data_IF_621826498167
#
_entry.id   IF_621826498167
#
_cell.length_a   1.000
_cell.length_b   1.000
_cell.length_c   1.000
_cell.angle_alpha   90.00
_cell.angle_beta   90.00
_cell.angle_gamma   90.00
#
_symmetry.space_group_name_H-M   'P 1'
#
loop_
_entity.id
_entity.type
_entity.pdbx_description
1 polymer ?
#
# COMPACT_ATOMS: atom_id res chain seq x y z
N UNK A 1 -20.27 5.66 25.11
CA UNK A 1 -20.70 4.84 23.50
C UNK A 1 -22.46 5.15 23.23
N UNK A 2 -22.16 6.31 22.44
CA UNK A 2 -23.72 6.67 22.23
C UNK A 2 -24.71 6.13 20.90
N UNK A 3 -25.36 5.04 21.30
CA UNK A 3 -26.31 4.42 20.02
C UNK A 3 -26.55 4.86 19.20
N UNK A 4 -25.90 4.46 17.88
CA UNK A 4 -26.03 5.43 16.58
C UNK A 4 -27.71 5.12 16.33
N UNK A 5 -28.20 5.89 15.70
CA UNK A 5 -29.88 6.58 15.33
C UNK A 5 -30.10 6.01 14.34
N UNK A 6 -29.41 4.73 14.03
CA UNK A 6 -29.18 4.07 12.69
C UNK A 6 -29.30 2.35 12.22
N UNK A 7 -28.68 1.69 14.13
CA UNK A 7 -29.15 0.25 14.21
C UNK A 7 -30.61 -0.29 13.70
N UNK A 8 -30.97 -0.55 12.96
CA UNK A 8 -32.62 -1.09 12.17
C UNK A 8 -32.18 -2.86 12.68
N UNK A 9 -32.78 -3.26 12.99
CA UNK A 9 -33.17 -5.05 12.78
C UNK A 9 -32.68 -5.27 11.67
N UNK A 10 -33.65 -4.56 10.72
CA UNK A 10 -33.46 -5.11 9.68
C UNK A 10 -32.35 -4.18 8.30
N UNK A 11 -31.22 -4.04 9.17
CA UNK A 11 -30.45 -3.79 8.62
C UNK A 11 -28.96 -4.51 9.21
N UNK A 12 -28.61 -5.42 7.35
CA UNK A 12 -27.76 -6.44 7.81
C UNK A 12 -26.13 -5.41 7.40
N UNK A 13 -26.06 -4.03 6.76
CA UNK A 13 -24.83 -3.33 6.97
C UNK A 13 -25.55 -2.14 7.63
N UNK A 14 -24.83 -1.40 8.27
CA UNK A 14 -24.50 0.02 8.65
C UNK A 14 -23.17 0.96 8.24
N UNK A 15 -22.84 1.76 7.55
CA UNK A 15 -21.43 2.59 6.99
C UNK A 15 -21.95 3.82 7.60
N UNK A 16 -21.15 5.00 7.97
CA UNK A 16 -21.35 6.40 8.25
C UNK A 16 -20.40 6.80 6.77
N UNK A 17 -20.86 7.98 6.35
CA UNK A 17 -20.23 8.08 5.05
C UNK A 17 -18.71 8.73 4.76
N UNK A 18 -18.38 8.95 6.52
CA UNK A 18 -16.79 9.22 6.79
C UNK A 18 -16.10 7.83 6.82
N UNK A 19 -16.74 6.61 7.14
CA UNK A 19 -16.21 5.68 7.21
C UNK A 19 -15.86 4.91 6.03
N UNK A 20 -16.62 5.40 4.40
CA UNK A 20 -16.28 4.50 3.36
C UNK A 20 -15.23 4.97 3.03
N UNK A 21 -14.55 4.25 2.65
CA UNK A 21 -13.15 4.28 1.67
C UNK A 21 -12.98 5.32 1.05
N UNK A 22 -12.18 6.26 0.95
CA UNK A 22 -12.25 7.28 -0.60
C UNK A 22 -13.16 8.03 -0.84
N UNK A 23 -14.52 8.46 0.16
CA UNK A 23 -15.71 8.50 -0.06
C UNK A 23 -15.48 10.49 0.67
N UNK A 24 -14.48 10.45 1.95
CA UNK A 24 -14.36 11.83 3.05
C UNK A 24 -13.02 13.01 1.94
N UNK A 25 -12.45 12.84 0.77
CA UNK A 25 -11.62 13.17 0.20
C UNK A 25 -11.56 14.84 0.63
N UNK A 26 -12.79 15.85 0.72
CA UNK A 26 -12.26 16.94 0.78
C UNK A 26 -13.81 17.67 1.60
N UNK A 27 -13.75 18.30 3.03
CA UNK A 27 -14.93 18.91 3.57
C UNK A 27 -14.83 20.12 2.99
N UNK A 28 -14.93 20.45 1.72
CA UNK A 28 -15.62 21.59 1.15
C UNK A 28 -17.24 21.48 1.31
N UNK A 29 -17.78 23.20 1.67
CA UNK A 29 -18.52 23.25 1.99
C UNK A 29 -19.50 23.33 0.91
N UNK A 30 -19.52 22.48 -0.41
CA UNK A 30 -20.71 22.43 -1.45
C UNK A 30 -20.16 20.82 -1.27
N UNK A 31 -19.58 19.80 -0.53
CA UNK A 31 -19.66 18.26 -0.74
C UNK A 31 -20.33 17.55 -0.17
N UNK A 32 -21.21 18.36 0.91
CA UNK A 32 -22.34 18.10 2.07
C UNK A 32 -23.34 17.28 1.63
N UNK A 33 -23.76 17.00 0.17
CA UNK A 33 -24.75 16.62 0.23
C UNK A 33 -24.71 15.04 -0.88
N UNK A 34 -24.13 14.99 -1.57
CA UNK A 34 -23.64 13.77 -2.68
C UNK A 34 -22.26 13.87 -3.50
N UNK A 35 -21.17 13.86 -2.94
CA UNK A 35 -20.09 13.75 -3.30
C UNK A 35 -19.78 12.57 -4.23
N UNK A 36 -18.94 13.06 -5.38
CA UNK A 36 -18.95 12.22 -6.40
C UNK A 36 -18.08 11.04 -6.34
N UNK A 37 -17.25 10.61 -5.33
CA UNK A 37 -17.12 9.50 -4.71
C UNK A 37 -17.90 8.81 -3.78
N UNK A 38 -18.98 8.82 -3.21
CA UNK A 38 -20.24 8.27 -2.65
C UNK A 38 -20.51 7.99 -3.88
N UNK A 39 -20.93 8.29 -4.84
CA UNK A 39 -21.88 8.07 -6.08
C UNK A 39 -20.71 6.61 -6.99
N UNK A 40 -19.74 7.14 -6.82
CA UNK A 40 -18.88 6.17 -7.48
C UNK A 40 -18.84 4.90 -6.88
N UNK A 41 -18.29 5.00 -5.49
CA UNK A 41 -18.67 3.56 -4.55
C UNK A 41 -19.55 3.06 -4.74
N UNK A 42 -20.56 4.05 -4.67
CA UNK A 42 -22.24 2.75 -4.62
C UNK A 42 -22.35 2.19 -6.07
N UNK A 43 -22.03 2.87 -6.94
CA UNK A 43 -21.77 2.27 -8.51
C UNK A 43 -20.83 1.46 -8.68
N UNK A 44 -20.06 1.52 -8.28
CA UNK A 44 -18.55 0.35 -8.34
C UNK A 44 -19.26 -0.91 -7.71
N UNK A 45 -20.20 -0.58 -6.23
CA UNK A 45 -20.85 -2.22 -5.66
C UNK A 45 -21.90 -2.47 -6.02
N UNK A 46 -22.94 -1.44 -6.77
CA UNK A 46 -23.93 -1.74 -7.59
C UNK A 46 -23.39 -3.25 -9.16
N UNK A 47 -22.61 -2.32 -9.28
CA UNK A 47 -21.76 -3.26 -10.83
C UNK A 47 -21.08 -4.69 -10.20
N UNK A 48 -20.88 -4.53 -9.19
CA UNK A 48 -19.70 -6.04 -8.84
C UNK A 48 -20.75 -7.30 -7.93
N UNK A 49 -22.20 -6.59 -8.35
CA UNK A 49 -23.58 -7.28 -7.94
C UNK A 49 -24.12 -7.81 -8.95
N UNK A 50 -23.91 -7.61 -10.43
CA UNK A 50 -24.20 -7.73 -11.08
C UNK A 50 -23.84 -9.11 -11.83
N UNK A 51 -24.46 -10.18 -11.81
CA UNK A 51 -24.13 -11.42 -12.83
C UNK A 51 -24.17 -11.42 -14.60
N UNK A 52 -23.29 -11.47 -15.18
CA UNK A 52 -23.67 -11.34 -16.70
C UNK A 52 -24.59 -13.26 -17.01
N UNK A 53 -25.86 -13.75 -17.40
CA UNK A 53 -25.70 -14.91 -18.27
C UNK A 53 -25.05 -15.17 -19.27
N UNK A 54 -24.92 -16.02 -19.91
CA UNK A 54 -24.44 -16.90 -21.08
C UNK A 54 -25.15 -16.01 -21.85
N UNK A 55 -26.43 -15.28 -21.74
CA UNK A 55 -27.01 -14.81 -22.76
C UNK A 55 -27.08 -13.28 -22.69
N UNK A 56 -26.02 -12.61 -22.22
CA UNK A 56 -25.80 -11.45 -21.80
C UNK A 56 -26.92 -10.54 -20.68
N UNK A 57 -27.70 -11.28 -20.41
CA UNK A 57 -29.05 -10.82 -19.60
C UNK A 57 -28.33 -10.46 -17.43
N UNK A 58 -28.10 -9.04 -18.11
CA UNK A 58 -27.89 -8.74 -16.16
C UNK A 58 -29.04 -8.82 -15.06
N UNK A 59 -28.61 -10.01 -14.13
CA UNK A 59 -29.21 -10.14 -12.66
C UNK A 59 -28.06 -10.08 -11.51
N UNK A 60 -28.99 -9.27 -10.52
CA UNK A 60 -28.15 -9.70 -9.47
C UNK A 60 -28.08 -11.06 -9.08
N UNK A 61 -26.75 -10.41 -8.19
CA UNK A 61 -26.85 -12.03 -7.92
C UNK A 61 -27.34 -12.73 -6.30
N UNK A 62 -27.98 -13.92 -6.77
CA UNK A 62 -29.24 -14.23 -5.92
C UNK A 62 -28.42 -14.53 -3.88
N UNK A 63 -27.23 -15.13 -4.23
CA UNK A 63 -26.87 -15.34 -3.24
C UNK A 63 -26.46 -14.17 -2.22
N UNK A 64 -27.20 -14.13 -1.10
CA UNK A 64 -27.38 -12.97 0.00
C UNK A 64 -25.78 -12.59 0.77
N UNK A 65 -25.18 -13.91 1.32
CA UNK A 65 -23.76 -13.98 1.40
C UNK A 65 -22.75 -13.11 0.73
N UNK A 66 -22.73 -13.14 -0.89
CA UNK A 66 -21.93 -12.56 -1.50
C UNK A 66 -22.14 -11.70 -2.23
N UNK A 67 -23.64 -11.14 -1.98
CA UNK A 67 -23.72 -9.57 -1.71
C UNK A 67 -23.17 -8.80 -0.23
N UNK A 68 -23.53 -9.44 0.32
CA UNK A 68 -22.97 -8.97 1.66
C UNK A 68 -21.39 -8.57 2.04
N UNK A 69 -20.27 -9.79 1.80
CA UNK A 69 -19.26 -9.38 1.13
C UNK A 69 -18.65 -8.74 0.47
N UNK A 70 -19.34 -8.03 -0.85
CA UNK A 70 -18.95 -7.24 -1.69
C UNK A 70 -19.10 -5.71 -1.21
N UNK A 71 -20.48 -5.68 -0.16
CA UNK A 71 -21.45 -4.69 0.83
C UNK A 71 -20.49 -4.30 1.60
N UNK A 72 -19.92 -5.17 2.85
CA UNK A 72 -18.37 -5.08 3.12
C UNK A 72 -17.16 -4.66 2.51
N UNK A 73 -16.45 -5.39 1.16
CA UNK A 73 -15.49 -4.80 0.86
C UNK A 73 -15.85 -3.48 0.57
N UNK A 74 -16.71 -2.71 0.02
CA UNK A 74 -17.03 -1.46 -0.40
C UNK A 74 -17.01 -0.39 0.15
N UNK A 75 -17.92 -0.50 1.32
CA UNK A 75 -18.06 -0.04 2.27
C UNK A 75 -17.74 0.20 3.88
N UNK A 76 -17.05 -0.73 4.05
CA UNK A 76 -16.12 -0.94 5.34
C UNK A 76 -14.47 -0.91 5.42
N UNK A 77 -14.09 -0.79 4.02
CA UNK A 77 -13.03 -0.93 4.13
C UNK A 77 -12.05 -2.29 4.29
N UNK A 78 -12.84 -3.56 4.89
CA UNK A 78 -12.31 -4.70 5.02
C UNK A 78 -11.18 -4.78 4.26
N UNK A 79 -10.21 -6.19 4.09
CA UNK A 79 -9.61 -7.12 3.22
C UNK A 79 -10.71 -7.35 1.86
N UNK A 80 -10.14 -7.92 1.30
CA UNK A 80 -11.07 -7.75 0.19
C UNK A 80 -11.64 -9.42 0.82
N UNK A 81 -12.42 -10.06 1.30
CA UNK A 81 -12.26 -11.43 2.25
C UNK A 81 -13.71 -11.65 1.49
N UNK A 82 -13.41 -11.86 0.18
CA UNK A 82 -14.31 -12.97 -0.22
C UNK A 82 -13.51 -13.77 -1.32
N UNK A 83 -12.19 -13.52 -1.63
CA UNK A 83 -11.55 -14.30 -2.26
C UNK A 83 -10.53 -15.08 -0.60
N UNK A 84 -11.02 -16.14 -0.69
CA UNK A 84 -10.10 -17.60 0.20
C UNK A 84 -8.75 -17.35 -0.94
N UNK A 85 -8.12 -16.48 -0.41
CA UNK A 85 -6.88 -16.41 -1.74
C UNK A 85 -6.37 -17.36 -2.54
N UNK A 86 -6.66 -17.82 -3.36
CA UNK A 86 -6.36 -18.61 -3.90
C UNK A 86 -4.76 -17.92 -4.31
N UNK A 87 -3.39 -18.36 -3.13
CA UNK A 87 -2.45 -18.30 -3.04
C UNK A 87 -1.91 -18.61 -4.75
N UNK A 88 -1.59 -17.77 -5.78
CA UNK A 88 -0.98 -18.01 -6.76
C UNK A 88 0.00 -18.70 -6.98
N UNK A 89 0.58 -19.70 -6.63
CA UNK A 89 2.12 -20.43 -7.04
C UNK A 89 2.57 -20.21 -7.87
N UNK A 90 3.79 -19.24 -8.03
CA UNK A 90 4.17 -18.97 -9.24
C UNK A 90 5.65 -19.45 -9.25
N UNK A 91 5.61 -20.40 -10.29
CA UNK A 91 6.84 -21.22 -10.72
C UNK A 91 8.05 -20.27 -11.24
N UNK A 92 9.06 -20.22 -10.70
CA UNK A 92 10.04 -19.47 -10.95
C UNK A 92 10.88 -20.56 -12.44
N UNK A 93 11.59 -19.70 -13.39
CA UNK A 93 12.07 -19.92 -14.75
C UNK A 93 13.76 -19.42 -14.49
N UNK A 94 14.57 -20.55 -13.87
CA UNK A 94 15.35 -19.87 -13.42
C UNK A 94 16.54 -19.84 -14.54
N UNK A 95 16.59 -20.07 -15.65
CA UNK A 95 17.40 -20.14 -17.23
C UNK A 95 17.26 -18.48 -17.58
N UNK A 96 15.61 -17.79 -17.26
CA UNK A 96 15.41 -16.94 -17.99
C UNK A 96 15.75 -15.49 -17.04
N UNK A 97 15.73 -15.45 -15.74
CA UNK A 97 15.62 -15.13 -14.68
C UNK A 97 17.13 -14.46 -14.00
N UNK A 98 16.86 -13.33 -13.81
CA UNK A 98 18.35 -12.79 -13.13
C UNK A 98 17.97 -13.21 -11.86
N UNK A 99 18.66 -13.47 -10.70
CA UNK A 99 18.28 -13.50 -9.36
C UNK A 99 19.61 -13.05 -8.45
N UNK A 100 19.10 -11.77 -7.43
CA UNK A 100 20.02 -10.93 -7.27
C UNK A 100 19.56 -10.74 -5.52
N UNK A 101 20.82 -11.18 -4.64
CA UNK A 101 20.46 -11.03 -3.25
C UNK A 101 21.50 -9.67 -3.09
N UNK A 102 20.60 -8.92 -2.50
CA UNK A 102 21.44 -7.81 -1.89
C UNK A 102 21.32 -7.67 -0.76
N UNK A 103 22.65 -7.83 0.17
CA UNK A 103 22.88 -7.77 1.75
C UNK A 103 22.57 -6.03 2.29
N UNK A 104 22.77 -4.86 1.36
CA UNK A 104 21.98 -3.67 2.06
C UNK A 104 20.71 -3.51 2.03
N UNK A 105 20.36 -2.68 3.21
CA UNK A 105 19.20 -2.36 4.00
C UNK A 105 18.58 -1.78 3.01
N UNK A 106 19.44 0.23 2.34
CA UNK A 106 19.23 0.80 1.45
C UNK A 106 19.53 0.44 -0.20
N UNK A 107 18.85 0.80 -0.95
CA UNK A 107 19.80 1.33 -1.93
C UNK A 107 18.60 1.52 -3.32
N UNK A 108 18.59 1.90 -4.53
CA UNK A 108 17.94 2.06 -5.50
C UNK A 108 18.16 1.91 -6.81
N UNK A 109 17.70 1.32 -7.43
CA UNK A 109 18.33 1.22 -8.67
C UNK A 109 17.18 1.61 -9.70
N UNK A 110 18.02 2.13 -11.23
CA UNK A 110 17.22 3.12 -12.10
C UNK A 110 18.50 2.43 -13.88
N UNK A 111 16.70 2.28 -14.07
CA UNK A 111 17.30 1.64 -15.55
C UNK A 111 17.00 2.12 -16.88
N UNK A 112 17.33 2.89 -16.99
CA UNK A 112 16.75 3.94 -18.19
C UNK A 112 16.26 3.38 -19.52
N UNK A 113 16.68 2.20 -20.24
CA UNK A 113 16.05 1.75 -20.97
C UNK A 113 15.86 0.46 -20.57
N UNK A 114 15.01 0.25 -19.67
CA UNK A 114 14.22 -0.51 -18.91
C UNK A 114 15.23 -2.01 -18.66
N UNK A 115 14.55 -3.39 -18.57
CA UNK A 115 14.84 -4.75 -17.55
C UNK A 115 14.69 -5.41 -18.79
N UNK A 116 16.67 -5.88 -19.45
CA UNK A 116 16.44 -6.86 -20.73
C UNK A 116 16.11 -8.60 -20.55
N UNK A 117 15.87 -8.63 -19.01
CA UNK A 117 15.22 -10.04 -18.75
C UNK A 117 14.79 -9.53 -17.49
N UNK A 118 13.92 -10.91 -16.85
CA UNK A 118 13.15 -10.94 -15.57
C UNK A 118 13.89 -10.68 -14.92
N UNK A 119 14.05 -9.95 -13.66
CA UNK A 119 15.01 -9.33 -12.31
C UNK A 119 14.47 -10.38 -11.08
N UNK A 120 15.04 -10.41 -10.48
CA UNK A 120 14.17 -11.16 -9.17
C UNK A 120 15.26 -11.20 -7.93
N UNK A 121 14.66 -9.96 -7.26
CA UNK A 121 15.65 -9.34 -6.32
C UNK A 121 14.99 -9.70 -4.73
N UNK A 122 16.00 -10.64 -4.59
CA UNK A 122 15.94 -11.76 -3.28
C UNK A 122 16.07 -10.55 -1.86
N UNK A 123 15.38 -10.48 -0.72
CA UNK A 123 15.12 -10.00 0.00
C UNK A 123 15.19 -10.87 1.42
N UNK A 124 15.96 -11.05 2.07
CA UNK A 124 16.29 -11.97 3.34
C UNK A 124 15.79 -11.68 4.47
N UNK A 125 14.54 -12.69 4.91
CA UNK A 125 14.12 -12.90 6.61
C UNK A 125 14.67 -12.82 7.31
N UNK A 126 15.51 -11.63 7.97
CA UNK A 126 16.37 -11.59 9.14
C UNK A 126 15.68 -11.51 10.17
N UNK A 127 16.15 -12.36 11.60
CA UNK A 127 15.27 -11.62 12.22
C UNK A 127 16.06 -10.68 13.42
N UNK A 128 17.74 -9.70 12.92
CA UNK A 128 17.74 -8.62 13.55
C UNK A 128 16.78 -7.54 13.49
N UNK A 129 16.62 -6.92 14.37
CA UNK A 129 15.55 -5.35 14.55
C UNK A 129 15.29 -4.46 13.65
N UNK A 130 16.81 -4.05 13.11
CA UNK A 130 16.98 -3.65 12.40
C UNK A 130 16.31 -4.05 10.90
N UNK A 131 15.89 -5.25 10.56
CA UNK A 131 15.30 -5.76 9.26
C UNK A 131 13.93 -6.25 9.91
N UNK A 132 13.13 -5.12 10.11
CA UNK A 132 11.59 -4.89 11.08
C UNK A 132 10.98 -4.97 9.58
N UNK A 133 10.81 -4.06 8.96
CA UNK A 133 10.13 -3.39 7.74
C UNK A 133 10.68 -3.02 6.42
N UNK A 134 10.32 -3.81 5.63
CA UNK A 134 10.69 -3.40 3.85
C UNK A 134 9.39 -2.45 3.31
N UNK A 135 10.11 -1.75 3.17
CA UNK A 135 9.44 -0.69 1.79
C UNK A 135 10.14 -0.47 0.52
N UNK A 136 9.31 -0.84 -0.37
CA UNK A 136 9.71 -0.97 -1.53
C UNK A 136 8.58 -0.03 -2.19
N UNK A 137 9.36 1.12 -3.06
CA UNK A 137 8.67 1.60 -4.24
C UNK A 137 9.12 1.44 -5.99
N UNK A 138 8.30 1.07 -6.23
CA UNK A 138 8.57 1.07 -7.92
C UNK A 138 8.22 1.59 -9.28
N UNK A 139 8.44 2.32 -10.12
CA UNK A 139 7.92 3.31 -10.79
C UNK A 139 8.18 2.93 -12.45
N UNK A 140 6.76 2.66 -13.20
CA UNK A 140 6.66 2.37 -14.19
C UNK A 140 6.81 0.42 -14.35
N UNK A 141 5.72 0.23 -13.33
CA UNK A 141 5.52 -1.27 -13.20
C UNK A 141 4.06 -1.74 -13.83
N UNK A 142 3.54 -2.20 -14.70
CA UNK A 142 2.47 -2.71 -15.06
C UNK A 142 1.34 -3.65 -14.22
N UNK A 143 2.33 -4.57 -13.55
CA UNK A 143 1.73 -5.68 -12.71
C UNK A 143 1.49 -5.54 -11.92
N UNK A 144 0.46 -5.96 -10.37
CA UNK A 144 0.22 -6.07 -9.44
C UNK A 144 0.95 -7.47 -8.80
N UNK A 145 1.47 -8.40 -9.35
CA UNK A 145 2.23 -9.42 -9.02
C UNK A 145 3.87 -9.70 -9.33
N UNK A 146 4.05 -8.74 -7.98
CA UNK A 146 5.60 -8.82 -8.36
C UNK A 146 5.82 -8.96 -6.81
N UNK A 147 4.93 -9.34 -5.76
CA UNK A 147 5.95 -9.09 -4.54
C UNK A 147 5.76 -10.65 -4.18
N UNK A 148 6.21 -11.77 -3.81
CA UNK A 148 6.10 -13.23 -3.34
C UNK A 148 7.31 -13.76 -2.10
N UNK A 149 6.43 -14.32 -1.48
CA UNK A 149 7.23 -14.94 -0.17
C UNK A 149 7.76 -16.42 -0.83
N UNK A 150 9.04 -16.80 -0.11
CA UNK A 150 9.13 -17.95 -0.39
C UNK A 150 10.58 -18.46 0.23
N UNK A 151 10.37 -20.08 -0.16
CA UNK A 151 11.52 -20.63 0.45
C UNK A 151 12.92 -21.00 -0.27
N UNK A 152 14.12 -20.48 -0.13
CA UNK A 152 15.12 -20.19 -1.09
C UNK A 152 16.10 -20.84 -0.50
N UNK A 153 15.64 -22.73 -0.79
CA UNK A 153 16.61 -23.77 -0.28
C UNK A 153 17.85 -23.99 -1.48
N UNK A 154 16.99 -24.32 -2.44
CA UNK A 154 17.07 -24.55 -3.82
C UNK A 154 18.97 -23.71 -4.08
N UNK A 155 19.94 -24.12 -4.84
CA UNK A 155 21.40 -23.41 -5.16
C UNK A 155 21.50 -24.38 -6.52
N UNK A 156 21.74 -22.89 -7.39
CA UNK A 156 22.37 -23.20 -8.80
C UNK A 156 23.52 -22.81 -8.37
N UNK A 157 24.84 -23.39 -8.99
CA UNK A 157 25.90 -22.69 -9.12
C UNK A 157 26.45 -22.30 -7.80
N UNK A 158 26.23 -21.07 -7.51
CA UNK A 158 26.85 -20.08 -6.19
C UNK A 158 25.39 -19.03 -5.81
N UNK A 159 23.98 -19.59 -6.29
CA UNK A 159 22.88 -18.64 -5.83
C UNK A 159 21.75 -19.67 -5.79
N UNK A 160 21.24 -19.15 -4.38
CA UNK A 160 20.29 -19.35 -4.22
C UNK A 160 18.99 -19.09 -4.83
N UNK A 161 18.09 -20.07 -4.84
CA UNK A 161 16.30 -19.35 -5.46
C UNK A 161 15.76 -20.41 -4.81
N UNK A 162 14.56 -19.74 -5.71
CA UNK A 162 13.32 -20.49 -4.93
C UNK A 162 12.86 -21.35 -6.39
N UNK A 163 11.95 -22.05 -6.62
CA UNK A 163 11.41 -22.72 -7.55
C UNK A 163 9.87 -22.40 -7.93
N UNK A 164 9.15 -22.45 -5.98
CA UNK A 164 7.79 -22.24 -5.63
C UNK A 164 7.60 -20.78 -5.42
N UNK A 165 6.92 -19.59 -5.55
CA UNK A 165 6.98 -18.63 -4.66
C UNK A 165 5.52 -18.06 -4.22
N UNK A 166 4.89 -18.05 -2.77
CA UNK A 166 3.42 -17.67 -2.92
C UNK A 166 3.18 -16.05 -2.87
N UNK A 167 2.39 -15.68 -3.89
CA UNK A 167 2.29 -13.90 -4.09
C UNK A 167 1.89 -13.19 -2.67
N UNK A 168 1.86 -12.39 -2.37
CA UNK A 168 1.98 -11.39 -1.38
C UNK A 168 1.23 -9.71 -1.84
N UNK A 169 0.59 -10.19 -3.80
CA UNK A 169 0.54 -8.57 -3.98
C UNK A 169 -0.61 -8.20 -3.15
N UNK A 170 -1.49 -8.36 -2.56
CA UNK A 170 -1.85 -7.49 -1.24
C UNK A 170 -1.69 -6.50 -0.63
N UNK A 171 -0.10 -6.54 -0.61
CA UNK A 171 0.90 -5.82 0.09
C UNK A 171 0.92 -4.31 -0.89
N UNK A 172 0.87 -4.85 -2.13
CA UNK A 172 0.56 -3.69 -3.08
C UNK A 172 0.04 -2.57 -3.13
N UNK A 173 -0.21 -1.07 -3.47
CA UNK A 173 -0.81 -0.35 -3.80
C UNK A 173 -0.36 0.32 -4.71
N UNK A 174 -1.09 1.06 -5.38
CA UNK A 174 -0.89 2.14 -6.33
C UNK A 174 -0.79 3.63 -5.53
N UNK A 175 -0.05 4.31 -5.89
CA UNK A 175 0.61 5.66 -5.67
C UNK A 175 0.12 6.72 -6.42
N UNK A 176 -0.58 7.85 -6.05
CA UNK A 176 -1.04 8.59 -7.38
C UNK A 176 0.58 9.70 -7.56
N UNK A 177 0.91 9.82 -8.52
CA UNK A 177 2.01 10.13 -9.03
C UNK A 177 1.69 10.93 -10.10
N UNK A 178 2.25 12.34 -10.60
CA UNK A 178 1.97 12.91 -11.26
C UNK A 178 3.05 12.16 -12.94
N UNK A 179 2.51 11.77 -13.51
CA UNK A 179 2.99 10.92 -15.16
C UNK A 179 3.36 9.47 -15.12
N UNK A 180 3.87 9.05 -13.76
CA UNK A 180 4.08 8.19 -14.13
C UNK A 180 3.33 7.00 -13.33
N UNK A 181 3.73 5.54 -13.41
CA UNK A 181 2.95 4.81 -12.31
C UNK A 181 3.80 3.97 -11.31
N UNK A 182 3.30 4.81 -10.39
CA UNK A 182 4.12 4.21 -9.17
C UNK A 182 3.59 3.30 -8.55
N UNK A 183 4.13 2.21 -7.65
CA UNK A 183 3.72 1.23 -6.85
C UNK A 183 4.50 1.18 -5.65
N UNK A 184 3.84 1.03 -4.28
CA UNK A 184 4.85 0.84 -2.56
C UNK A 184 3.72 -0.59 -2.13
N UNK A 185 4.82 -0.95 -1.91
CA UNK A 185 4.76 -1.99 -0.36
C UNK A 185 5.63 -2.16 0.86
N UNK A 186 4.74 -2.06 1.56
CA UNK A 186 5.00 -1.99 3.20
C UNK A 186 4.91 -3.63 4.18
N UNK A 187 5.73 -4.06 4.19
CA UNK A 187 5.66 -5.15 4.60
C UNK A 187 6.53 -5.51 6.03
N UNK A 188 5.72 -6.19 7.00
CA UNK A 188 6.56 -6.72 8.28
C UNK A 188 7.31 -7.79 8.25
N UNK A 189 8.81 -7.91 8.46
CA UNK A 189 9.29 -8.96 7.82
C UNK A 189 9.23 -9.95 9.07
N UNK A 190 9.57 -9.60 10.28
CA UNK A 190 9.43 -10.51 11.35
C UNK A 190 8.12 -10.88 10.92
N UNK A 191 6.46 -10.29 11.23
CA UNK A 191 5.43 -11.03 11.41
C UNK A 191 5.38 -11.92 10.06
N UNK A 192 5.79 -11.89 9.00
CA UNK A 192 5.74 -12.64 8.37
C UNK A 192 6.47 -14.06 8.17
N UNK A 193 7.73 -13.70 8.62
CA UNK A 193 8.55 -15.06 9.20
C UNK A 193 8.07 -15.76 10.12
N UNK A 194 7.12 -15.01 11.24
CA UNK A 194 6.44 -16.03 11.93
C UNK A 194 5.11 -16.77 11.91
N UNK A 195 4.21 -16.13 10.55
CA UNK A 195 3.52 -16.63 10.12
C UNK A 195 3.76 -17.94 9.02
N UNK A 196 4.81 -17.65 8.70
CA UNK A 196 5.78 -18.54 7.82
C UNK A 196 7.08 -18.97 7.95
N UNK A 197 6.80 -19.80 8.99
CA UNK A 197 8.39 -20.05 9.42
C UNK A 197 9.45 -20.92 8.94
N UNK A 198 8.87 -21.67 7.65
CA UNK A 198 9.73 -22.08 6.37
C UNK A 198 10.27 -20.82 5.47
N UNK A 199 9.68 -19.56 5.25
CA UNK A 199 10.40 -18.89 4.33
C UNK A 199 11.45 -18.40 4.69
N UNK A 200 12.27 -18.09 3.94
CA UNK A 200 13.50 -17.71 4.19
C UNK A 200 13.55 -16.13 3.27
N UNK A 201 12.92 -16.04 2.22
CA UNK A 201 13.03 -14.94 1.66
C UNK A 201 11.64 -14.34 1.25
N UNK A 202 11.48 -12.76 0.99
CA UNK A 202 10.63 -12.19 -0.23
C UNK A 202 11.28 -11.47 -1.14
N UNK A 203 10.94 -12.45 -2.19
CA UNK A 203 11.05 -12.01 -3.16
C UNK A 203 10.75 -10.48 -4.08
N UNK A 204 10.88 -9.93 -4.74
CA UNK A 204 10.74 -8.93 -5.80
C UNK A 204 10.82 -9.21 -7.45
N UNK A 205 9.67 -9.90 -8.14
CA UNK A 205 10.05 -10.45 -9.63
C UNK A 205 9.74 -9.21 -10.28
N UNK A 206 10.33 -8.59 -11.10
CA UNK A 206 10.53 -7.65 -12.17
C UNK A 206 10.35 -8.07 -13.37
N UNK A 207 9.22 -8.16 -14.08
CA UNK A 207 9.23 -9.07 -15.74
C UNK A 207 10.38 -7.50 -16.80
N UNK A 208 10.78 -8.43 -17.88
CA UNK A 208 11.48 -7.87 -18.63
C UNK A 208 10.54 -6.49 -19.20
N UNK A 209 11.06 -5.58 -19.67
CA UNK A 209 10.53 -4.35 -19.75
C UNK A 209 11.04 -3.36 -21.16
N UNK A 210 10.86 -2.72 -21.89
CA UNK A 210 11.70 -1.58 -22.42
C UNK A 210 11.70 -0.29 -22.34
N UNK A 211 10.32 -0.03 -21.35
CA UNK A 211 10.28 1.20 -20.39
C UNK A 211 11.24 1.51 -19.39
N UNK A 212 11.55 3.12 -18.84
CA UNK A 212 12.50 3.19 -17.87
C UNK A 212 11.66 2.72 -16.56
N UNK A 213 12.18 2.08 -16.10
CA UNK A 213 12.06 1.33 -15.12
C UNK A 213 12.93 1.65 -13.88
N UNK A 214 12.52 1.80 -12.51
CA UNK A 214 13.06 2.05 -11.31
C UNK A 214 12.41 1.63 -10.23
N UNK A 215 13.63 1.06 -9.21
CA UNK A 215 12.67 0.40 -7.91
C UNK A 215 13.48 1.03 -6.70
N UNK A 216 13.41 0.85 -5.87
CA UNK A 216 13.70 1.86 -3.91
C UNK A 216 13.59 0.55 -3.43
N UNK A 217 14.50 0.55 -2.67
CA UNK A 217 14.39 -0.54 -1.17
C UNK A 217 15.02 -0.27 -0.22
N UNK A 218 13.92 -0.19 1.02
CA UNK A 218 14.46 0.67 2.14
C UNK A 218 13.82 -0.15 3.38
N UNK A 219 14.79 -0.94 4.01
CA UNK A 219 14.95 -1.74 5.29
C UNK A 219 14.98 -1.10 6.41
N UNK A 220 14.30 -1.08 7.45
CA UNK A 220 14.47 -0.21 8.57
C UNK A 220 13.57 -0.69 9.78
N UNK A 221 14.21 -0.52 10.55
CA UNK A 221 13.20 -0.46 12.01
C UNK A 221 12.02 0.46 12.04
N UNK A 222 10.72 0.63 12.17
CA UNK A 222 9.90 2.08 11.74
C UNK A 222 10.12 2.92 12.98
N UNK A 223 10.74 2.61 14.34
CA UNK A 223 10.53 3.83 14.87
C UNK A 223 12.00 4.61 14.40
N UNK A 224 12.61 4.06 13.51
CA UNK A 224 13.82 5.12 13.27
C UNK A 224 13.06 5.95 12.01
N UNK A 225 11.96 5.38 11.04
CA UNK A 225 10.91 6.36 10.41
C UNK A 225 10.17 7.15 10.99
N UNK A 226 9.90 6.62 12.26
CA UNK A 226 8.94 7.59 13.19
C UNK A 226 9.16 9.43 13.69
N UNK A 227 8.42 10.31 13.24
CA UNK A 227 8.71 11.68 13.77
C UNK A 227 7.18 11.78 14.68
N UNK A 228 7.51 12.08 15.85
CA UNK A 228 6.60 12.59 16.58
C UNK A 228 6.82 14.43 17.25
N UNK A 229 4.97 14.32 16.40
CA UNK A 229 4.90 15.87 16.66
C UNK A 229 3.87 16.04 17.44
N UNK A 230 4.37 16.98 18.51
CA UNK A 230 3.31 17.28 19.87
C UNK A 230 2.64 18.85 19.67
N UNK A 231 1.66 19.24 18.97
CA UNK A 231 0.95 20.42 18.67
C UNK A 231 1.00 21.19 19.79
N UNK A 232 1.51 22.62 19.89
CA UNK A 232 1.26 23.49 21.25
C UNK A 232 -0.06 23.57 21.35
N UNK A 233 -0.38 23.64 22.81
CA UNK A 233 -1.43 23.53 23.52
C UNK A 233 -2.14 25.62 23.11
N UNK A 234 -1.31 26.63 22.76
CA UNK A 234 -1.53 27.51 22.42
C UNK A 234 -1.37 28.16 20.87
N UNK A 235 -1.79 28.90 20.27
CA UNK A 235 -1.66 29.26 18.99
C UNK A 235 -0.50 29.25 18.94
N UNK A 236 0.62 29.21 17.34
CA UNK A 236 1.96 28.69 17.45
C UNK A 236 2.23 29.49 15.48
N UNK A 237 2.12 30.28 15.22
CA UNK A 237 2.42 30.21 13.39
C UNK A 237 3.65 30.69 13.15
N UNK A 238 4.67 30.42 13.88
CA UNK A 238 5.97 29.72 13.44
C UNK A 238 6.17 28.56 12.53
N UNK A 239 6.88 28.87 11.66
CA UNK A 239 7.32 27.40 11.02
C UNK A 239 8.48 26.62 11.76
N UNK A 240 8.08 25.19 12.39
CA UNK A 240 9.36 24.41 13.14
C UNK A 240 9.90 23.73 11.90
N UNK A 241 11.13 23.74 11.68
CA UNK A 241 12.16 22.46 11.18
C UNK A 241 11.88 21.17 11.81
N UNK A 242 11.31 20.03 11.68
CA UNK A 242 10.22 19.15 12.32
C UNK A 242 11.85 17.77 12.05
N UNK A 243 12.50 17.08 11.14
CA UNK A 243 13.16 16.51 11.18
C UNK A 243 14.06 16.69 10.06
N UNK A 244 15.20 16.21 9.96
CA UNK A 244 15.64 15.95 8.34
C UNK A 244 15.52 14.30 8.21
N UNK A 245 15.78 14.34 6.63
CA UNK A 245 15.19 12.80 6.50
C UNK A 245 16.30 12.04 6.18
N UNK A 246 17.02 10.80 6.80
CA UNK A 246 18.21 10.06 6.41
C UNK A 246 18.28 9.97 5.06
N UNK A 247 19.33 9.91 4.33
CA UNK A 247 19.81 9.48 3.15
C UNK A 247 18.97 7.92 2.11
N UNK A 248 18.58 7.88 1.33
CA UNK A 248 18.24 6.19 1.09
C UNK A 248 16.76 6.28 1.49
N UNK A 249 16.41 7.05 2.67
CA UNK A 249 15.21 6.84 2.88
C UNK A 249 13.68 6.88 1.96
N UNK A 250 12.99 5.98 2.17
CA UNK A 250 11.29 6.19 1.04
C UNK A 250 10.14 6.77 1.81
N UNK A 251 10.01 6.13 3.26
CA UNK A 251 9.30 6.08 4.22
C UNK A 251 9.05 7.23 5.47
N UNK A 252 8.82 7.75 5.92
CA UNK A 252 8.74 8.38 7.11
C UNK A 252 7.04 8.43 7.24
N UNK A 253 6.62 7.82 8.99
CA UNK A 253 5.62 8.38 9.58
C UNK A 253 5.22 9.16 10.46
N UNK A 254 4.45 10.04 10.21
CA UNK A 254 4.07 11.65 11.03
C UNK A 254 3.39 11.28 12.31
N UNK A 255 3.92 11.27 13.17
CA UNK A 255 2.61 10.91 14.41
C UNK A 255 2.08 12.37 15.35
N UNK A 256 1.09 13.10 14.84
CA UNK A 256 0.86 13.99 15.30
C UNK A 256 -0.50 14.00 16.60
N UNK A 257 0.43 14.51 17.45
CA UNK A 257 -0.42 15.06 18.71
C UNK A 257 -0.86 16.01 19.37
N UNK A 258 -2.00 16.12 20.21
CA UNK A 258 -2.34 17.19 20.63
C UNK A 258 -3.33 18.60 19.83
N UNK A 259 -4.15 18.18 18.71
CA UNK A 259 -5.08 18.25 17.99
C UNK A 259 -6.35 18.30 18.73
N UNK A 260 -7.04 18.82 19.68
CA UNK A 260 -7.88 18.15 20.59
C UNK A 260 -9.40 19.14 20.13
N UNK A 261 -9.08 20.09 19.36
CA UNK A 261 -10.03 20.85 19.32
C UNK A 261 -10.46 21.13 17.54
N UNK A 262 -11.34 21.57 17.51
CA UNK A 262 -12.04 21.47 16.00
C UNK A 262 -11.01 22.64 15.08
N UNK A 263 -11.04 23.82 15.72
CA UNK A 263 -10.14 25.02 14.77
C UNK A 263 -8.60 24.74 14.73
N UNK A 264 -7.90 23.61 14.88
CA UNK A 264 -6.56 23.31 14.95
C UNK A 264 -6.27 22.54 13.59
N UNK A 265 -5.68 23.35 12.82
CA UNK A 265 -4.96 23.00 11.50
C UNK A 265 -3.48 22.63 11.51
N UNK A 266 -2.84 22.33 10.54
CA UNK A 266 -0.99 21.78 10.83
C UNK A 266 -1.44 22.08 9.01
N UNK A 267 -0.22 22.83 8.76
CA UNK A 267 0.26 22.73 7.49
C UNK A 267 1.85 21.97 7.45
N UNK A 268 2.09 21.34 6.81
CA UNK A 268 3.31 20.56 6.58
C UNK A 268 4.11 20.07 5.09
N UNK A 269 5.22 20.70 5.00
CA UNK A 269 5.83 21.61 4.01
C UNK A 269 7.20 20.33 4.31
N UNK A 270 7.09 19.56 2.65
CA UNK A 270 8.66 19.13 2.53
C UNK A 270 9.18 19.84 1.45
N UNK A 271 10.32 20.21 2.23
CA UNK A 271 11.47 20.81 1.76
C UNK A 271 12.77 20.16 0.51
N UNK A 272 12.98 19.77 -0.34
CA UNK A 272 13.97 19.16 -1.15
C UNK A 272 15.06 19.94 -1.02
N UNK A 273 16.05 19.35 -0.08
CA UNK A 273 17.77 19.88 0.66
C UNK A 273 18.53 19.17 -0.90
N UNK A 274 18.42 18.46 -0.86
CA UNK A 274 19.62 18.07 -2.13
C UNK A 274 19.06 17.41 -3.03
N UNK A 275 18.90 17.49 -4.32
CA UNK A 275 18.43 16.02 -5.33
C UNK A 275 19.28 15.95 -6.68
N UNK A 276 19.50 14.32 -6.30
CA UNK A 276 20.67 13.88 -8.20
C UNK A 276 19.87 13.97 -9.49
N UNK A 277 18.70 13.95 -8.80
CA UNK A 277 17.76 14.05 -10.50
C UNK A 277 16.39 14.80 -10.61
N UNK A 278 16.16 15.16 -11.57
CA UNK A 278 15.34 15.85 -12.37
C UNK A 278 13.57 15.59 -11.69
N UNK A 279 13.17 14.91 -10.72
CA UNK A 279 11.52 15.05 -10.52
C UNK A 279 11.92 14.30 -9.14
N UNK A 280 11.83 14.25 -7.84
CA UNK A 280 11.63 14.08 -6.80
C UNK A 280 9.47 14.39 -6.27
N UNK A 281 9.10 13.37 -6.70
CA UNK A 281 7.75 12.99 -6.26
C UNK A 281 7.65 12.86 -4.69
N UNK A 282 6.47 13.17 -3.97
CA UNK A 282 6.40 13.43 -2.54
C UNK A 282 4.50 12.91 -2.60
N UNK A 283 4.76 11.58 -2.27
CA UNK A 283 3.49 11.18 -1.59
C UNK A 283 2.85 11.10 -0.31
N UNK A 284 2.33 11.69 0.10
CA UNK A 284 1.39 12.29 1.55
C UNK A 284 0.16 11.13 1.70
N UNK A 285 0.55 10.22 3.04
CA UNK A 285 -1.34 9.14 3.33
C UNK A 285 -0.99 9.88 4.72
N UNK A 286 -2.22 10.75 4.41
CA UNK A 286 -2.92 11.13 5.37
C UNK A 286 -4.24 10.14 5.92
N UNK A 287 -3.75 10.07 7.07
CA UNK A 287 -4.89 8.74 7.67
C UNK A 287 -5.26 8.99 9.46
N UNK A 288 -6.66 8.34 9.58
CA UNK A 288 -7.01 9.14 11.05
C UNK A 288 -7.36 7.75 11.73
N UNK A 289 -6.79 8.26 13.40
CA UNK A 289 -7.22 7.09 13.95
C UNK A 289 -8.24 6.88 14.71
N UNK A 290 -9.46 7.46 14.89
CA UNK A 290 -11.20 7.70 15.21
C UNK A 290 -12.09 7.34 13.59
N UNK A 291 -11.43 7.58 12.65
CA UNK A 291 -12.48 6.95 11.59
C UNK A 291 -11.54 6.07 10.96
N UNK A 292 -11.77 4.74 11.21
CA UNK A 292 -11.21 3.93 10.74
C UNK A 292 -11.64 3.54 8.89
N UNK A 293 -10.66 3.50 8.23
CA UNK A 293 -11.22 3.35 6.63
C UNK A 293 -10.78 4.84 6.31
N UNK A 294 -10.35 6.22 6.53
CA UNK A 294 -10.16 7.33 6.36
C UNK A 294 -8.63 7.55 6.01
N UNK A 295 -8.25 7.17 4.32
CA UNK A 295 -6.87 7.09 3.74
C UNK A 295 -7.27 8.31 2.78
N UNK A 296 -6.15 9.25 2.76
CA UNK A 296 -6.06 10.39 1.71
C UNK A 296 -4.59 10.54 1.25
N UNK A 297 -4.77 10.02 -0.05
CA UNK A 297 -3.42 10.16 -0.66
C UNK A 297 -3.48 11.77 -0.86
N UNK A 298 -1.92 12.62 -1.06
CA UNK A 298 -1.70 13.78 -1.85
C UNK A 298 -0.67 13.76 -2.37
N UNK A 299 -0.31 13.78 -3.82
CA UNK A 299 1.37 14.20 -4.17
C UNK A 299 1.55 15.96 -4.30
N UNK A 300 2.98 16.10 -4.27
CA UNK A 300 3.65 17.14 -4.84
C UNK A 300 4.92 17.10 -5.24
#
# INVERSE_FOLDING_TARGET
VEESLSSSVFGDLHAMTHNIPNVWQSADHLCVVWCLQFVLVVNRFLHSIIDLDKKSNSKFIANKEIRLTKAYQFFMGGPSSGAEQLSTLTNNMIDEEDWIEDIRRNFQHKFDTGLPKTRVQMIRLDPNPLYKFLNVDVFNLDTKEWIFGCEANEMLSNMRYCSIAVSLSNSSQYLPDNGFSRQNAQINLHLLKVKNPRWTHVILKFPKTTQPFQFNIDINNMDDRAVQIHMPKWYNFGQNELAETQLDSTFYNLNIHGLSYKYQAVAIYVHVKSCRGESSSVVTKTSNSWSKGFEKFSSF
#
